data_IF_345903492976
#
_entry.id   IF_345903492976
#
_cell.length_a   1.000
_cell.length_b   1.000
_cell.length_c   1.000
_cell.angle_alpha   90.00
_cell.angle_beta   90.00
_cell.angle_gamma   90.00
#
_symmetry.space_group_name_H-M   'P 1'
#
loop_
_entity.id
_entity.type
_entity.pdbx_description
1 polymer ?
#
# COMPACT_ATOMS: atom_id res chain seq x y z
N UNK A 1 24.42 -1.61 26.90
CA UNK A 1 22.94 -1.27 25.62
C UNK A 1 22.32 -1.41 26.40
N UNK A 2 22.01 -0.37 26.71
CA UNK A 2 19.73 -0.08 26.80
C UNK A 2 18.92 -1.00 25.94
N UNK A 3 18.60 -1.76 26.67
CA UNK A 3 17.54 -2.66 26.15
C UNK A 3 16.32 -1.70 25.97
N UNK A 4 15.76 -1.39 25.15
CA UNK A 4 14.81 -0.08 24.52
C UNK A 4 13.57 -1.21 24.53
N UNK A 5 13.05 -1.06 26.08
CA UNK A 5 12.10 -1.17 26.40
C UNK A 5 10.82 -1.37 25.59
N UNK A 6 10.29 -2.64 24.74
CA UNK A 6 9.41 -2.09 23.29
C UNK A 6 7.98 -1.68 24.19
N UNK A 7 7.59 -0.21 24.14
CA UNK A 7 6.70 0.00 24.63
C UNK A 7 5.32 -0.51 23.81
N UNK A 8 4.55 -0.82 25.02
CA UNK A 8 3.38 -1.96 24.17
C UNK A 8 2.20 -0.90 23.75
N UNK A 9 2.08 0.35 24.22
CA UNK A 9 1.48 1.11 24.07
C UNK A 9 1.68 1.70 22.43
N UNK A 10 2.35 1.81 21.77
CA UNK A 10 3.06 2.57 20.22
C UNK A 10 2.50 2.37 19.59
N UNK A 11 1.51 0.89 19.16
CA UNK A 11 0.49 0.65 18.20
C UNK A 11 -0.68 1.78 18.71
N UNK A 12 -0.99 1.58 19.52
CA UNK A 12 -2.47 2.64 20.11
C UNK A 12 -2.24 3.64 20.08
N UNK A 13 -0.83 4.45 20.67
CA UNK A 13 -0.35 5.62 20.47
C UNK A 13 -0.72 6.13 18.62
N UNK A 14 0.07 5.40 17.80
CA UNK A 14 -0.27 5.64 16.03
C UNK A 14 -1.80 5.86 15.99
N UNK A 15 -2.35 4.67 16.68
CA UNK A 15 -3.97 4.65 16.17
C UNK A 15 -5.01 6.44 16.42
N UNK A 16 -4.13 6.42 17.69
CA UNK A 16 -4.66 7.56 18.45
C UNK A 16 -4.33 9.19 17.48
N UNK A 17 -3.24 9.30 16.72
CA UNK A 17 -2.47 10.11 16.20
C UNK A 17 -3.18 10.24 14.74
N UNK A 18 -3.65 9.22 14.57
CA UNK A 18 -4.32 8.52 12.74
C UNK A 18 -5.53 9.03 12.84
N UNK A 19 -6.42 8.57 14.11
CA UNK A 19 -8.07 9.19 14.28
C UNK A 19 -8.20 10.60 14.30
N UNK A 20 -6.97 11.51 15.22
CA UNK A 20 -6.63 12.84 15.79
C UNK A 20 -6.89 13.74 14.26
N UNK A 21 -6.41 12.81 12.91
CA UNK A 21 -5.67 13.25 11.55
C UNK A 21 -7.45 12.81 10.44
N UNK A 22 -8.11 12.60 11.11
CA UNK A 22 -9.50 12.16 10.27
C UNK A 22 -9.50 10.68 10.11
N UNK A 23 -8.90 10.04 9.91
CA UNK A 23 -8.67 8.41 9.94
C UNK A 23 -10.05 7.82 10.80
N UNK A 24 -11.24 7.41 10.53
CA UNK A 24 -11.79 7.02 11.24
C UNK A 24 -12.74 5.90 10.66
N UNK A 25 -12.07 4.78 9.59
CA UNK A 25 -12.19 3.70 9.31
C UNK A 25 -11.63 2.50 10.31
N UNK A 26 -12.27 1.94 10.69
CA UNK A 26 -11.58 0.97 12.03
C UNK A 26 -11.15 -0.19 11.59
N UNK A 27 -11.67 -0.88 10.37
CA UNK A 27 -11.26 -1.99 9.04
C UNK A 27 -9.26 -1.34 9.25
N UNK A 28 -9.21 -0.08 8.50
CA UNK A 28 -7.86 0.52 8.76
C UNK A 28 -6.72 1.00 9.47
N UNK A 29 -7.55 1.06 10.24
CA UNK A 29 -6.93 1.23 11.67
C UNK A 29 -6.59 0.11 11.98
N UNK A 30 -7.67 -0.75 12.27
CA UNK A 30 -7.12 -2.18 13.12
C UNK A 30 -6.07 -3.11 12.39
N UNK A 31 -5.85 -2.92 10.86
CA UNK A 31 -5.03 -3.19 10.21
C UNK A 31 -3.72 -2.42 10.51
N UNK A 32 -3.52 -1.36 10.67
CA UNK A 32 -2.19 -0.50 10.92
C UNK A 32 -2.17 -0.63 11.99
N UNK A 33 -2.80 -1.00 13.14
CA UNK A 33 -2.52 -1.66 14.83
C UNK A 33 -1.82 -2.84 14.84
N UNK A 34 -2.30 -3.56 14.10
CA UNK A 34 -1.96 -5.05 14.25
C UNK A 34 -0.60 -5.60 13.42
N UNK A 35 -0.19 -4.81 12.09
CA UNK A 35 1.18 -4.91 11.18
C UNK A 35 1.88 -3.93 11.75
N UNK A 36 3.02 -4.92 12.23
CA UNK A 36 4.34 -4.17 13.00
C UNK A 36 4.72 -3.65 11.39
N UNK A 37 5.11 -2.17 11.53
CA UNK A 37 5.60 -1.54 10.11
C UNK A 37 7.43 -1.83 10.01
N UNK A 38 7.49 -2.35 10.97
CA UNK A 38 9.17 -2.14 11.51
C UNK A 38 9.53 -3.90 10.90
N UNK A 39 8.86 -4.47 10.79
CA UNK A 39 9.14 -5.95 10.50
C UNK A 39 9.33 -5.91 8.80
N UNK A 40 8.76 -4.87 7.80
CA UNK A 40 8.92 -4.72 6.96
C UNK A 40 10.54 -3.81 6.34
N UNK A 41 11.27 -3.30 7.26
CA UNK A 41 12.52 -2.54 7.16
C UNK A 41 13.52 -3.99 7.53
N UNK A 42 14.93 -3.23 7.48
CA UNK A 42 16.01 -3.76 8.14
C UNK A 42 15.99 -3.55 9.77
N UNK A 43 16.62 -4.62 10.83
CA UNK A 43 16.48 -4.41 12.04
C UNK A 43 16.97 -2.96 12.16
N UNK A 44 17.84 -2.28 11.82
CA UNK A 44 18.25 -0.78 12.28
C UNK A 44 17.47 0.22 12.30
N UNK A 45 16.17 0.07 11.69
CA UNK A 45 15.01 0.62 12.00
C UNK A 45 13.77 0.47 12.03
N UNK A 46 13.80 -0.86 12.50
CA UNK A 46 12.31 -1.38 13.42
C UNK A 46 12.15 -0.42 14.18
N UNK A 47 12.72 0.25 14.79
CA UNK A 47 12.63 1.07 16.19
C UNK A 47 11.72 1.74 15.72
N UNK A 48 11.71 2.56 14.69
CA UNK A 48 11.17 3.41 13.91
C UNK A 48 9.75 3.24 13.25
N UNK A 49 8.81 1.73 13.30
CA UNK A 49 8.16 1.34 12.51
C UNK A 49 6.29 2.39 13.31
N UNK A 50 6.64 2.89 14.56
CA UNK A 50 5.22 3.69 14.56
C UNK A 50 5.39 5.00 14.41
N UNK A 51 6.62 5.74 14.03
CA UNK A 51 7.01 7.02 13.65
C UNK A 51 6.50 7.70 12.72
N UNK A 52 6.29 8.88 13.02
CA UNK A 52 5.45 9.17 11.76
C UNK A 52 6.32 9.87 10.83
N UNK A 53 7.74 9.37 10.00
CA UNK A 53 8.76 9.45 9.61
C UNK A 53 8.14 8.12 7.85
N UNK A 54 9.05 8.35 6.58
CA UNK A 54 9.22 7.62 5.57
C UNK A 54 10.26 6.62 6.17
N UNK A 55 10.43 5.34 6.02
CA UNK A 55 11.50 4.57 6.43
C UNK A 55 12.17 3.61 4.68
N UNK A 56 13.16 3.99 4.49
CA UNK A 56 13.97 3.57 3.27
C UNK A 56 14.04 2.50 3.06
N UNK A 57 13.95 1.41 1.99
CA UNK A 57 14.28 0.13 1.85
C UNK A 57 15.09 0.14 0.53
N UNK A 58 15.28 -1.55 0.08
CA UNK A 58 16.22 -1.76 -0.94
C UNK A 58 15.62 -1.08 -2.25
N UNK A 59 16.44 -0.89 -3.16
CA UNK A 59 15.93 -0.26 -4.65
C UNK A 59 15.63 0.86 -4.28
N UNK A 60 16.47 1.79 -3.46
CA UNK A 60 16.10 3.33 -3.31
C UNK A 60 14.73 3.50 -3.32
N UNK A 61 13.58 2.77 -2.73
CA UNK A 61 12.09 3.04 -2.42
C UNK A 61 12.24 3.17 -0.67
N UNK A 62 10.78 3.54 -0.52
CA UNK A 62 10.89 3.94 0.82
C UNK A 62 9.17 3.03 1.11
N UNK A 63 8.87 2.93 2.56
CA UNK A 63 7.83 2.88 2.93
C UNK A 63 7.54 4.07 3.92
N UNK A 64 5.58 4.65 3.00
CA UNK A 64 5.49 5.62 3.35
C UNK A 64 5.29 5.99 4.83
N UNK A 65 5.13 7.64 5.07
CA UNK A 65 4.96 7.40 6.25
C UNK A 65 3.16 6.52 6.75
N UNK A 66 2.79 6.69 7.80
CA UNK A 66 1.55 5.90 8.19
C UNK A 66 0.32 7.00 7.48
N UNK A 67 0.27 7.85 8.26
CA UNK A 67 -0.92 8.63 8.03
C UNK A 67 -1.05 8.91 6.40
N UNK A 68 -0.23 8.16 5.38
CA UNK A 68 -0.25 8.46 4.07
C UNK A 68 -0.45 7.18 3.68
N UNK A 69 0.01 6.31 4.16
CA UNK A 69 -0.81 4.75 4.28
C UNK A 69 -2.17 4.76 4.32
N UNK A 70 -2.57 5.27 5.36
CA UNK A 70 -3.69 5.06 6.20
C UNK A 70 -4.59 6.22 5.00
N UNK A 71 -4.39 7.24 4.56
CA UNK A 71 -5.64 7.58 3.63
C UNK A 71 -5.48 6.80 1.86
N UNK A 72 -4.27 6.52 1.64
CA UNK A 72 -4.67 5.36 0.33
C UNK A 72 -5.68 3.96 0.58
N UNK A 73 -5.12 3.71 1.87
CA UNK A 73 -6.27 2.74 2.48
C UNK A 73 -7.65 2.81 2.94
N UNK A 74 -8.14 4.25 3.19
CA UNK A 74 -9.21 4.55 3.60
C UNK A 74 -10.02 4.96 2.10
N UNK A 75 -9.22 5.82 1.04
CA UNK A 75 -10.11 6.06 -0.21
C UNK A 75 -10.36 5.06 -0.97
N UNK A 76 -9.62 3.80 -0.69
CA UNK A 76 -9.69 2.62 -1.49
C UNK A 76 -11.57 1.98 -1.01
N UNK A 77 -11.79 2.54 0.23
CA UNK A 77 -12.99 2.23 0.20
C UNK A 77 -13.58 0.71 0.81
N UNK A 78 -12.48 0.08 1.54
CA UNK A 78 -13.01 -1.55 1.48
C UNK A 78 -14.09 -1.99 2.00
N UNK A 79 -14.76 -2.74 1.08
CA UNK A 79 -15.49 -3.49 1.56
C UNK A 79 -15.55 -4.12 2.83
N UNK A 80 -16.83 -4.09 3.99
CA UNK A 80 -16.91 -4.86 5.32
C UNK A 80 -16.97 -6.17 4.96
N UNK A 81 -16.52 -6.86 5.90
CA UNK A 81 -15.95 -8.03 6.17
C UNK A 81 -14.90 -9.04 5.28
N UNK A 82 -14.13 -8.05 5.12
CA UNK A 82 -12.87 -8.69 3.84
C UNK A 82 -13.53 -9.47 2.60
N UNK A 83 -14.63 -8.84 1.90
CA UNK A 83 -14.94 -9.53 0.69
C UNK A 83 -14.05 -9.67 -1.05
N UNK A 84 -13.51 -8.25 -0.51
CA UNK A 84 -12.69 -7.81 -1.81
C UNK A 84 -11.53 -8.41 -2.21
N UNK A 85 -11.34 -8.79 -3.73
CA UNK A 85 -10.22 -9.22 -4.40
C UNK A 85 -9.35 -7.60 -4.99
N UNK A 86 -8.62 -7.82 -4.04
CA UNK A 86 -7.37 -6.39 -4.02
C UNK A 86 -6.51 -6.65 -5.09
N UNK A 87 -6.12 -5.62 -6.02
CA UNK A 87 -4.93 -5.27 -6.89
C UNK A 87 -4.12 -4.23 -6.13
N UNK A 88 -2.72 -4.94 -6.03
CA UNK A 88 -2.08 -3.67 -5.44
C UNK A 88 -0.63 -3.44 -6.34
N UNK A 89 -0.36 -2.30 -7.18
CA UNK A 89 0.54 -1.92 -7.84
C UNK A 89 2.02 -1.12 -7.31
N UNK A 90 2.53 -2.03 -7.32
CA UNK A 90 4.35 -1.25 -6.12
C UNK A 90 4.01 -2.00 -5.02
N UNK A 91 4.28 -3.17 -4.53
CA UNK A 91 4.43 -4.14 -3.30
C UNK A 91 5.73 -3.42 -2.82
N UNK A 92 6.84 -2.64 -2.88
CA UNK A 92 7.39 -2.75 -2.17
C UNK A 92 8.08 -3.51 -1.26
N UNK A 93 7.83 -3.39 0.20
CA UNK A 93 8.63 -4.04 0.94
C UNK A 93 7.71 -5.31 1.80
N UNK A 94 6.13 -5.53 1.01
CA UNK A 94 5.42 -5.99 1.40
C UNK A 94 4.41 -5.41 2.51
N UNK A 95 4.45 -4.10 3.11
CA UNK A 95 4.16 -3.86 4.02
C UNK A 95 2.37 -3.32 3.59
N UNK A 96 2.36 -2.77 2.51
CA UNK A 96 1.12 -1.91 1.85
C UNK A 96 0.07 -3.25 1.82
N UNK A 97 0.50 -4.35 1.53
CA UNK A 97 -0.01 -5.83 0.78
C UNK A 97 -0.52 -6.50 1.93
N UNK A 98 0.17 -6.42 2.90
CA UNK A 98 -0.02 -7.04 4.70
C UNK A 98 -1.25 -6.56 4.97
N UNK A 99 -1.43 -4.71 5.05
CA UNK A 99 -2.15 -4.37 5.97
C UNK A 99 -3.62 -4.62 4.86
N UNK A 100 -3.17 -4.78 3.33
CA UNK A 100 -4.14 -5.06 2.90
C UNK A 100 -5.67 -6.47 3.04
N UNK A 101 -3.95 -7.06 2.87
CA UNK A 101 -4.30 -8.98 3.41
C UNK A 101 -5.24 -9.01 5.51
N UNK A 102 -4.97 -8.12 5.70
CA UNK A 102 -5.62 -8.26 7.11
C UNK A 102 -7.54 -7.36 6.86
N UNK A 103 -8.00 -6.66 5.85
CA UNK A 103 -8.84 -6.24 5.26
C UNK A 103 -9.47 -6.41 3.85
N UNK A 104 -8.76 -7.28 3.31
CA UNK A 104 -9.18 -8.00 1.97
C UNK A 104 -9.47 -9.76 2.05
N UNK A 105 -10.45 -10.30 1.21
CA UNK A 105 -10.16 -11.54 0.77
C UNK A 105 -9.04 -12.18 0.09
N UNK A 106 -8.67 -11.45 -0.52
CA UNK A 106 -7.34 -11.90 -1.64
C UNK A 106 -6.61 -10.86 -2.02
N UNK A 107 -5.38 -10.47 -2.12
CA UNK A 107 -4.45 -9.70 -2.25
C UNK A 107 -3.50 -9.91 -3.46
N UNK A 108 -3.38 -9.28 -5.03
CA UNK A 108 -2.75 -9.82 -5.75
C UNK A 108 -1.73 -8.77 -5.61
N UNK A 109 -0.55 -8.92 -5.28
CA UNK A 109 0.37 -7.48 -5.60
C UNK A 109 1.58 -7.71 -6.56
N UNK A 110 1.90 -7.00 -7.65
CA UNK A 110 2.69 -6.33 -8.56
C UNK A 110 4.02 -5.71 -8.00
N UNK A 111 5.34 -5.96 -8.58
CA UNK A 111 6.18 -5.26 -7.80
C UNK A 111 7.70 -5.35 -9.08
N UNK A 112 8.26 -4.17 -9.60
CA UNK A 112 9.05 -4.59 -10.39
C UNK A 112 10.67 -4.64 -10.59
N UNK A 113 10.82 -5.07 -8.96
CA UNK A 113 12.42 -5.08 -8.13
C UNK A 113 12.10 -6.49 -7.77
N UNK A 114 13.08 -7.49 -8.35
CA UNK A 114 12.63 -8.63 -8.21
C UNK A 114 13.80 -8.87 -6.54
N UNK A 115 14.42 -8.16 -5.77
CA UNK A 115 15.09 -7.90 -4.74
C UNK A 115 13.87 -7.67 -3.57
N UNK A 116 12.55 -6.46 -4.21
CA UNK A 116 12.00 -6.48 -3.01
C UNK A 116 10.88 -7.60 -3.17
N UNK A 117 10.39 -8.16 -4.54
CA UNK A 117 9.85 -9.58 -4.72
C UNK A 117 10.00 -10.82 -4.08
N UNK A 118 11.53 -11.04 -3.26
CA UNK A 118 11.39 -11.32 -2.84
C UNK A 118 11.71 -11.46 -0.81
N UNK A 119 11.94 -9.94 -0.97
CA UNK A 119 12.14 -9.84 0.31
C UNK A 119 10.95 -9.81 1.10
N UNK A 120 10.00 -9.05 -0.05
CA UNK A 120 7.85 -9.13 0.51
C UNK A 120 7.47 -10.53 0.69
N UNK A 121 8.14 -11.46 -0.08
CA UNK A 121 7.47 -13.03 0.06
C UNK A 121 7.95 -13.42 1.16
N UNK A 122 9.29 -13.36 1.53
CA UNK A 122 9.78 -13.71 3.27
C UNK A 122 9.23 -13.39 4.56
N UNK A 123 9.16 -11.60 4.47
CA UNK A 123 8.22 -11.22 5.23
C UNK A 123 6.79 -11.62 5.44
N UNK A 124 5.84 -12.11 4.28
CA UNK A 124 4.73 -12.21 4.38
C UNK A 124 4.14 -13.57 5.27
N UNK A 125 5.33 -14.91 4.50
CA UNK A 125 5.19 -16.12 5.26
C UNK A 125 6.04 -16.48 6.50
N UNK A 126 7.14 -15.01 7.16
CA UNK A 126 7.30 -15.01 8.31
C UNK A 126 6.11 -14.96 9.47
N UNK A 127 5.39 -13.80 8.78
CA UNK A 127 4.07 -13.66 9.73
C UNK A 127 3.21 -14.55 9.32
N UNK A 128 2.70 -15.33 8.83
CA UNK A 128 1.83 -15.89 8.04
C UNK A 128 0.74 -15.54 7.67
N UNK A 129 1.08 -14.42 6.74
CA UNK A 129 -0.28 -13.90 5.64
C UNK A 129 -0.30 -14.36 4.60
N UNK A 130 -1.25 -15.35 4.30
CA UNK A 130 -1.48 -16.52 3.35
C UNK A 130 -2.32 -16.11 2.30
N UNK A 131 -3.16 -14.86 2.39
CA UNK A 131 -3.90 -14.32 1.39
C UNK A 131 -3.34 -13.20 0.49
N UNK A 132 -1.90 -13.43 0.44
CA UNK A 132 -1.43 -11.77 -0.41
C UNK A 132 -0.39 -12.83 -1.46
N UNK A 133 -0.45 -12.92 -2.53
CA UNK A 133 0.36 -12.82 -3.53
C UNK A 133 1.31 -11.91 -4.06
N UNK A 134 2.46 -12.03 -3.92
CA UNK A 134 3.68 -10.86 -4.64
C UNK A 134 4.49 -11.55 -5.55
N UNK A 135 3.72 -10.74 -7.13
CA UNK A 135 4.20 -11.03 -8.02
C UNK A 135 5.59 -10.11 -8.71
N UNK A 136 6.69 -10.70 -9.78
CA UNK A 136 7.41 -9.92 -10.26
C UNK A 136 6.69 -9.00 -11.81
N UNK A 137 6.84 -7.90 -12.13
CA UNK A 137 5.97 -7.57 -13.49
C UNK A 137 6.14 -6.04 -12.85
N UNK A 138 5.73 -5.16 -14.46
CA UNK A 138 4.68 -4.27 -14.56
C UNK A 138 3.40 -4.28 -14.33
N UNK A 139 3.67 -3.41 -12.76
CA UNK A 139 2.36 -3.05 -12.17
C UNK A 139 1.85 -1.99 -13.25
N UNK A 140 1.83 -1.52 -13.71
CA UNK A 140 0.91 -0.57 -14.70
C UNK A 140 0.11 -1.40 -15.62
N UNK A 141 0.43 -2.13 -16.07
CA UNK A 141 -0.31 -3.50 -17.02
C UNK A 141 -1.38 -4.35 -16.02
N UNK A 142 -1.12 -4.10 -15.03
CA UNK A 142 -1.61 -5.13 -14.06
C UNK A 142 -1.34 -6.54 -14.12
N UNK A 143 -2.52 -7.23 -13.49
CA UNK A 143 -2.34 -8.81 -13.66
C UNK A 143 -3.91 -9.21 -14.13
N UNK A 144 -4.30 -9.02 -15.12
CA UNK A 144 -5.55 -9.55 -15.54
C UNK A 144 -6.07 -10.80 -15.81
N UNK A 145 -5.07 -11.94 -15.58
CA UNK A 145 -5.30 -13.24 -15.33
C UNK A 145 -5.95 -13.59 -13.66
N UNK A 146 -5.93 -12.51 -13.04
CA UNK A 146 -6.42 -12.75 -11.63
C UNK A 146 -7.63 -11.65 -11.14
N UNK A 147 -8.32 -11.12 -12.47
CA UNK A 147 -9.09 -9.93 -12.72
C UNK A 147 -10.82 -10.82 -12.49
N UNK A 148 -11.77 -9.75 -12.75
CA UNK A 148 -11.69 -8.50 -12.40
C UNK A 148 -11.26 -8.61 -10.88
N UNK A 149 -11.20 -7.30 -10.28
CA UNK A 149 -11.10 -6.69 -8.84
C UNK A 149 -11.45 -5.94 -8.46
N UNK A 150 -12.18 -6.42 -6.83
CA UNK A 150 -12.98 -5.21 -6.76
C UNK A 150 -12.21 -3.47 -6.31
N UNK A 151 -10.80 -3.91 -6.08
CA UNK A 151 -10.11 -2.72 -5.57
C UNK A 151 -8.97 -2.59 -6.01
N UNK A 152 -8.22 -1.19 -7.11
CA UNK A 152 -7.09 -1.48 -7.11
C UNK A 152 -6.14 -0.20 -6.61
N UNK A 153 -5.55 -0.84 -5.78
CA UNK A 153 -4.18 0.15 -4.81
C UNK A 153 -3.31 0.54 -5.91
N UNK A 154 -2.70 1.63 -6.10
CA UNK A 154 -1.56 2.49 -6.82
C UNK A 154 -0.62 3.00 -4.97
N UNK A 155 0.56 2.11 -4.77
CA UNK A 155 1.18 2.66 -3.80
C UNK A 155 2.03 3.74 -4.63
N UNK A 156 2.60 3.81 -5.37
CA UNK A 156 3.17 4.73 -5.83
C UNK A 156 2.19 5.89 -6.55
N UNK A 157 3.03 6.89 -6.73
CA UNK A 157 2.22 8.22 -7.68
C UNK A 157 2.44 7.89 -9.46
N UNK A 158 1.49 8.31 -10.24
CA UNK A 158 2.08 8.25 -11.88
C UNK A 158 1.27 9.66 -12.09
N UNK A 159 1.69 9.70 -13.30
CA UNK A 159 1.33 10.99 -14.29
C UNK A 159 -0.37 11.20 -14.86
N UNK A 160 -0.04 9.88 -15.44
CA UNK A 160 -1.59 9.78 -16.01
C UNK A 160 -2.13 7.51 -15.22
N UNK A 161 -3.30 7.87 -15.03
CA UNK A 161 -3.74 6.30 -14.82
C UNK A 161 -4.03 5.62 -15.93
N UNK A 162 -3.42 4.41 -16.03
CA UNK A 162 -3.38 3.05 -16.99
C UNK A 162 -5.06 2.77 -17.29
N UNK A 163 -5.47 2.93 -18.57
CA UNK A 163 -6.63 2.30 -18.90
C UNK A 163 -6.78 0.78 -18.21
N UNK A 164 -5.71 0.29 -18.65
CA UNK A 164 -5.52 -1.13 -18.30
C UNK A 164 -5.69 -1.55 -17.43
N UNK A 165 -5.37 -0.73 -15.95
CA UNK A 165 -6.15 -1.18 -14.75
C UNK A 165 -7.49 -0.55 -14.41
N UNK A 166 -7.78 0.59 -15.21
CA UNK A 166 -9.42 0.90 -15.15
C UNK A 166 -9.90 -0.69 -15.82
N UNK A 167 -9.68 -1.13 -16.90
CA UNK A 167 -10.60 -2.24 -17.48
C UNK A 167 -10.37 -3.23 -16.51
N UNK A 168 -9.80 -3.60 -15.59
CA UNK A 168 -9.57 -4.99 -14.84
C UNK A 168 -10.47 -4.28 -13.63
N UNK A 169 -11.02 -3.60 -13.54
CA UNK A 169 -12.21 -3.27 -12.23
C UNK A 169 -13.44 -4.03 -12.33
N UNK A 170 -13.72 -4.56 -11.30
CA UNK A 170 -14.80 -4.94 -11.74
C UNK A 170 -16.24 -4.31 -11.64
N UNK A 171 -17.43 -4.60 -11.68
CA UNK A 171 -18.48 -3.70 -12.21
C UNK A 171 -19.22 -2.75 -11.13
N UNK A 172 -18.54 -2.72 -9.88
CA UNK A 172 -18.39 -2.01 -8.65
C UNK A 172 -16.86 -1.70 -7.78
N UNK A 173 -16.34 -1.71 -9.13
CA UNK A 173 -14.54 -1.69 -8.29
C UNK A 173 -14.63 -0.33 -8.58
N UNK A 174 -13.37 -0.40 -7.57
CA UNK A 174 -12.53 1.38 -7.59
C UNK A 174 -11.27 1.06 -7.37
N UNK A 175 -10.80 2.26 -8.06
CA UNK A 175 -8.95 2.32 -8.39
C UNK A 175 -8.68 3.76 -7.38
N UNK A 176 -7.34 3.52 -6.69
CA UNK A 176 -7.15 4.88 -6.05
C UNK A 176 -5.73 4.67 -6.63
N UNK A 177 -5.30 5.83 -6.90
CA UNK A 177 -3.70 6.04 -7.37
C UNK A 177 -3.67 7.84 -6.69
N UNK A 178 -2.66 8.01 -6.42
CA UNK A 178 -1.62 9.29 -6.43
C UNK A 178 -1.36 9.55 -7.78
N UNK A 179 -2.19 10.74 -8.29
CA UNK A 179 -1.58 11.56 -9.25
C UNK A 179 -1.24 12.87 -9.23
N UNK A 180 0.08 12.98 -9.55
CA UNK A 180 0.96 13.72 -9.66
C UNK A 180 0.49 14.57 -10.66
N UNK A 181 0.12 15.90 -10.31
CA UNK A 181 -0.63 16.82 -11.76
C UNK A 181 0.60 17.79 -11.61
N UNK A 182 1.57 18.34 -10.67
CA UNK A 182 2.79 19.21 -10.83
C UNK A 182 4.14 18.69 -10.11
N UNK A 183 5.52 18.75 -10.11
CA UNK A 183 6.13 18.62 -9.91
C UNK A 183 5.67 18.51 -7.76
N UNK A 184 5.23 19.38 -7.86
CA UNK A 184 4.93 19.63 -6.14
C UNK A 184 3.55 19.01 -5.46
N UNK A 185 2.54 18.95 -6.89
CA UNK A 185 1.21 18.54 -6.26
C UNK A 185 1.02 17.18 -6.88
N UNK A 186 0.72 16.60 -5.55
CA UNK A 186 -0.03 14.83 -5.45
C UNK A 186 -1.59 15.42 -5.18
N UNK A 187 -2.05 14.76 -5.69
CA UNK A 187 -3.35 14.01 -5.57
C UNK A 187 -4.00 12.82 -5.34
N UNK A 188 -4.70 12.43 -4.14
CA UNK A 188 -4.93 11.11 -4.16
C UNK A 188 -6.56 10.62 -4.95
N UNK A 189 -6.57 10.19 -6.45
CA UNK A 189 -7.81 10.33 -7.16
C UNK A 189 -8.09 8.94 -6.89
N UNK A 190 -9.63 8.58 -6.81
CA UNK A 190 -10.27 7.80 -7.07
C UNK A 190 -10.84 7.29 -8.68
N UNK A 191 -11.13 6.40 -9.14
CA UNK A 191 -11.62 6.23 -10.18
C UNK A 191 -12.82 4.72 -10.05
N UNK A 192 -13.87 5.15 -10.76
CA UNK A 192 -14.83 3.96 -11.01
C UNK A 192 -15.05 3.63 -12.17
N UNK A 193 -15.43 2.48 -12.35
CA UNK A 193 -15.98 1.98 -13.44
C UNK A 193 -16.12 2.81 -14.93
N UNK A 194 -17.46 3.24 -14.31
CA UNK A 194 -17.79 4.23 -15.35
C UNK A 194 -16.84 6.04 -15.68
N UNK A 195 -15.77 5.33 -15.14
CA UNK A 195 -14.82 6.15 -15.39
C UNK A 195 -14.76 8.07 -14.60
N UNK A 196 -16.05 8.04 -14.02
CA UNK A 196 -16.15 9.20 -12.81
C UNK A 196 -14.75 9.07 -11.91
N UNK A 197 -14.76 10.22 -11.29
CA UNK A 197 -13.58 10.38 -10.76
C UNK A 197 -13.42 11.38 -9.26
N UNK A 198 -12.92 11.44 -8.64
CA UNK A 198 -12.69 12.03 -7.51
C UNK A 198 -11.67 12.25 -6.75
N UNK A 199 -11.47 13.63 -6.20
CA UNK A 199 -10.13 13.81 -5.62
C UNK A 199 -9.95 14.15 -4.36
N UNK A 200 -9.01 13.78 -3.45
CA UNK A 200 -8.72 14.39 -2.47
C UNK A 200 -7.29 15.14 -2.43
N UNK A 201 -6.75 15.82 -1.82
CA UNK A 201 -4.83 16.54 -1.67
C UNK A 201 -4.70 15.64 -0.87
N UNK A 202 -3.57 15.27 -1.43
CA UNK A 202 -2.32 14.33 -0.83
C UNK A 202 -0.87 15.40 -0.33
N UNK A 203 -0.93 16.46 0.64
CA UNK A 203 0.43 17.11 0.72
C UNK A 203 1.89 15.98 1.38
N UNK A 204 2.07 14.81 0.32
CA UNK A 204 3.00 14.27 0.82
C UNK A 204 3.75 13.80 -1.03
N UNK A 205 5.31 13.29 -0.69
CA UNK A 205 5.57 12.88 -2.05
C UNK A 205 5.76 11.69 -1.69
N UNK A 206 5.42 10.76 -3.09
CA UNK A 206 5.45 9.67 -2.79
C UNK A 206 6.38 9.29 -4.52
N UNK A 207 7.09 8.11 -4.26
CA UNK A 207 7.87 7.94 -5.58
C UNK A 207 7.20 7.08 -6.70
N UNK A 208 7.73 7.86 -8.11
CA UNK A 208 6.98 7.49 -8.95
C UNK A 208 6.83 6.03 -9.54
N UNK A 209 5.67 5.16 -9.80
CA UNK A 209 5.79 4.27 -10.87
C UNK A 209 5.96 4.20 -12.04
N UNK A 210 6.88 3.31 -12.51
CA UNK A 210 7.83 3.30 -14.03
C UNK A 210 7.49 2.47 -14.50
N UNK A 211 7.01 2.21 -15.26
CA UNK A 211 6.62 0.82 -16.60
C UNK A 211 7.86 -0.25 -16.37
N UNK A 212 7.72 -1.17 -16.87
CA UNK A 212 8.42 -2.25 -16.87
C UNK A 212 9.13 -3.09 -15.65
N UNK A 213 9.86 -3.84 -15.61
CA UNK A 213 10.61 -4.92 -14.86
C UNK A 213 11.56 -4.01 -14.49
N UNK A 214 12.45 -3.99 -13.41
CA UNK A 214 13.18 -3.46 -13.29
C UNK A 214 14.71 -4.28 -13.25
N UNK A 215 15.87 -4.17 -13.82
CA UNK A 215 17.30 -4.92 -14.06
C UNK A 215 17.71 -4.90 -12.77
N UNK A 216 17.64 -4.16 -11.90
CA UNK A 216 18.60 -3.39 -10.93
C UNK A 216 18.17 -4.91 -9.62
N UNK A 217 19.66 -4.72 -9.05
CA UNK A 217 19.67 -6.29 -8.43
C UNK A 217 19.64 -5.53 -7.04
#
# INVERSE_FOLDING_TARGET
MAELIADPFRAARLVLALRRQGITNDSVLSALETVDRGAFVDDSLAGLGTEDCSLPIACGQSIPRPIVTARLLRALEPSPGKEDKILLVGAGSGYTAALLGQIARHVFAVERFRALVKAANERLAALKVDNVIVRLGDGLEGLAEHGPYDRILLAGAVRTIPSALVEQLGRDGRLVAPLRLTDETLVLRAVLPDKSTSDDILPEKLSDLVKGESLAL
#
